data_IF_813342156495
#
_entry.id   IF_813342156495
#
_cell.length_a   1.000
_cell.length_b   1.000
_cell.length_c   1.000
_cell.angle_alpha   90.00
_cell.angle_beta   90.00
_cell.angle_gamma   90.00
#
_symmetry.space_group_name_H-M   'P 1'
#
loop_
_entity.id
_entity.type
_entity.pdbx_description
1 polymer ?
#
# COMPACT_ATOMS: atom_id res chain seq x y z
N UNK A 1 23.35 -11.74 8.65
CA UNK A 1 22.21 -10.84 8.38
C UNK A 1 21.51 -11.19 9.26
N UNK A 2 21.15 -10.09 10.10
CA UNK A 2 19.86 -10.29 11.41
C UNK A 2 18.45 -10.16 10.34
N UNK A 3 17.65 -10.94 10.88
CA UNK A 3 15.83 -11.16 10.64
C UNK A 3 15.90 -9.45 10.51
N UNK A 4 16.06 -8.90 11.50
CA UNK A 4 15.39 -7.40 11.59
C UNK A 4 16.57 -6.31 10.63
N UNK A 5 17.29 -6.66 10.20
CA UNK A 5 17.83 -5.87 9.23
C UNK A 5 17.37 -6.38 7.85
N UNK A 6 16.62 -7.54 7.99
CA UNK A 6 16.38 -7.66 6.71
C UNK A 6 14.54 -7.39 6.65
N UNK A 7 13.79 -7.34 7.85
CA UNK A 7 12.41 -6.56 7.89
C UNK A 7 12.58 -5.34 7.72
N UNK A 8 13.57 -4.41 7.89
CA UNK A 8 14.12 -3.13 8.08
C UNK A 8 14.41 -2.57 6.55
N UNK A 9 15.12 -3.32 5.87
CA UNK A 9 15.44 -3.19 4.56
C UNK A 9 14.56 -3.38 3.69
N UNK A 10 13.25 -4.58 4.21
CA UNK A 10 12.36 -4.68 2.87
C UNK A 10 11.27 -2.99 3.21
N UNK A 11 11.25 -2.58 4.48
CA UNK A 11 10.81 -1.51 4.41
C UNK A 11 10.79 -0.22 3.74
N UNK A 12 12.46 0.25 3.69
CA UNK A 12 13.45 0.59 2.82
C UNK A 12 12.90 0.65 1.37
N UNK A 13 13.23 -0.72 0.95
CA UNK A 13 13.12 -0.65 -0.39
C UNK A 13 11.52 -0.86 -0.82
N UNK A 14 10.36 -1.22 0.01
CA UNK A 14 8.98 -0.33 -0.38
C UNK A 14 8.87 1.01 -0.49
N UNK A 15 9.57 1.59 0.34
CA UNK A 15 9.33 3.15 -0.08
C UNK A 15 10.03 3.83 -0.85
N UNK A 16 10.99 2.71 -1.15
CA UNK A 16 12.10 3.71 -2.36
C UNK A 16 11.29 3.26 -3.71
N UNK A 17 10.63 1.93 -3.97
CA UNK A 17 9.89 1.63 -5.16
C UNK A 17 8.55 2.36 -5.13
N UNK A 18 7.74 2.31 -4.24
CA UNK A 18 6.36 2.80 -4.07
C UNK A 18 6.03 4.04 -5.27
N UNK A 19 6.70 5.03 -5.79
CA UNK A 19 6.28 5.70 -6.57
C UNK A 19 6.24 5.42 -7.52
N UNK A 20 7.02 3.57 -8.06
CA UNK A 20 7.49 3.89 -9.49
C UNK A 20 6.62 2.25 -9.82
N UNK A 21 5.37 1.94 -8.30
CA UNK A 21 4.76 0.98 -8.62
C UNK A 21 3.25 1.04 -9.73
N UNK A 22 3.37 -0.05 -10.48
CA UNK A 22 2.26 0.14 -11.33
C UNK A 22 2.23 0.72 -13.10
N UNK A 23 3.61 1.17 -12.90
CA UNK A 23 4.44 1.30 -14.33
C UNK A 23 5.01 0.25 -15.36
N UNK A 24 3.87 0.20 -16.43
CA UNK A 24 4.28 -0.45 -17.61
C UNK A 24 5.35 -0.50 -18.70
N UNK A 25 4.98 0.94 -18.83
CA UNK A 25 5.63 1.68 -19.92
C UNK A 25 6.70 2.05 -19.38
N UNK A 26 8.07 1.44 -19.49
CA UNK A 26 9.73 1.62 -19.15
C UNK A 26 9.82 2.99 -19.50
N UNK A 27 9.23 3.60 -20.97
CA UNK A 27 9.90 5.04 -20.96
C UNK A 27 8.91 5.96 -20.39
N UNK A 28 7.91 5.95 -19.95
CA UNK A 28 6.72 6.65 -19.19
C UNK A 28 7.54 6.64 -17.92
N UNK A 29 7.85 5.20 -16.91
CA UNK A 29 9.13 5.75 -15.93
C UNK A 29 10.17 6.37 -15.94
N UNK A 30 10.90 6.03 -17.40
CA UNK A 30 12.32 6.67 -17.04
C UNK A 30 12.11 8.36 -17.28
N UNK A 31 10.84 8.82 -17.88
CA UNK A 31 10.20 10.18 -18.18
C UNK A 31 10.30 10.68 -17.07
N UNK A 32 9.45 10.03 -15.89
CA UNK A 32 8.91 10.66 -14.81
C UNK A 32 10.09 10.59 -13.16
N UNK A 33 10.88 9.66 -13.83
CA UNK A 33 11.71 9.78 -12.11
C UNK A 33 13.27 9.20 -12.79
N UNK A 34 13.50 8.76 -14.23
CA UNK A 34 15.03 8.48 -14.25
C UNK A 34 15.48 7.69 -13.13
N UNK A 35 16.81 8.01 -13.12
CA UNK A 35 18.04 7.34 -11.76
C UNK A 35 17.04 7.99 -10.72
N UNK A 36 16.61 6.73 -9.66
CA UNK A 36 15.90 7.06 -8.44
C UNK A 36 17.12 6.72 -7.45
N UNK A 37 17.21 7.60 -6.54
CA UNK A 37 18.46 7.63 -5.53
C UNK A 37 18.03 7.75 -4.36
N UNK A 38 16.52 7.98 -3.63
CA UNK A 38 16.54 8.25 -2.72
C UNK A 38 14.79 8.10 -2.54
N UNK A 39 13.92 8.55 -1.61
CA UNK A 39 12.32 8.43 -1.74
C UNK A 39 11.88 9.54 -2.62
N UNK A 40 11.03 9.68 -3.59
CA UNK A 40 10.16 9.90 -4.21
C UNK A 40 8.51 9.94 -3.56
N UNK A 41 7.84 11.17 -3.62
CA UNK A 41 6.50 10.89 -3.76
C UNK A 41 5.63 10.31 -4.92
N UNK A 42 4.65 9.69 -5.23
CA UNK A 42 3.69 8.85 -6.43
C UNK A 42 3.77 10.46 -7.02
N UNK A 43 3.77 9.88 -8.03
CA UNK A 43 3.40 11.34 -9.46
C UNK A 43 2.13 11.11 -10.35
N UNK A 44 1.91 12.35 -10.24
CA UNK A 44 0.16 12.44 -10.72
C UNK A 44 -0.07 13.36 -11.52
N UNK A 45 -0.61 13.54 -12.66
CA UNK A 45 -1.46 11.96 -13.30
C UNK A 45 -0.40 10.92 -13.24
N UNK A 46 -0.88 10.21 -13.46
CA UNK A 46 -0.02 8.70 -13.17
C UNK A 46 -0.53 7.95 -14.46
N UNK A 47 0.53 8.37 -16.10
CA UNK A 47 0.30 8.23 -17.50
C UNK A 47 -0.28 6.71 -17.36
N UNK A 48 0.26 5.75 -17.13
CA UNK A 48 0.23 4.50 -17.36
C UNK A 48 -0.81 3.61 -16.17
N UNK A 49 -1.49 4.35 -15.31
CA UNK A 49 -2.18 3.77 -14.53
C UNK A 49 -3.54 3.08 -15.27
N UNK A 50 -3.66 1.80 -14.46
CA UNK A 50 -4.88 0.78 -14.91
C UNK A 50 -6.08 1.12 -14.15
N UNK A 51 -6.33 1.65 -12.92
CA UNK A 51 -7.16 1.90 -11.61
C UNK A 51 -8.08 2.09 -12.31
N UNK A 52 -8.77 3.17 -13.59
CA UNK A 52 -9.64 2.91 -14.02
C UNK A 52 -10.35 1.64 -14.83
N UNK A 53 -9.66 0.21 -14.32
CA UNK A 53 -10.51 -1.45 -14.76
C UNK A 53 -10.81 -1.53 -13.58
N UNK A 54 -10.46 -1.20 -12.61
CA UNK A 54 -10.85 -1.50 -11.43
C UNK A 54 -12.02 -1.31 -10.54
N UNK A 55 -13.11 -2.38 -10.29
CA UNK A 55 -14.21 -2.14 -9.98
C UNK A 55 -14.19 -2.24 -8.34
N UNK A 56 -14.67 -1.38 -7.31
CA UNK A 56 -14.30 -1.22 -6.25
C UNK A 56 -15.79 -1.90 -5.34
N UNK A 57 -16.22 -3.00 -4.75
CA UNK A 57 -17.61 -3.04 -4.02
C UNK A 57 -17.80 -3.91 -2.99
N UNK A 58 -17.87 -2.95 -2.17
CA UNK A 58 -17.11 -3.61 -0.51
C UNK A 58 -18.76 -4.70 -0.48
N UNK A 59 -18.38 -5.84 0.11
CA UNK A 59 -19.58 -7.02 0.85
C UNK A 59 -19.90 -5.98 1.47
N UNK A 60 -20.84 -4.85 1.89
CA UNK A 60 -21.55 -4.37 2.78
C UNK A 60 -20.73 -3.43 3.56
N UNK A 61 -21.59 -2.22 4.30
CA UNK A 61 -21.32 -1.36 4.91
C UNK A 61 -19.98 -1.78 6.00
N UNK A 62 -19.96 -2.67 6.36
CA UNK A 62 -19.33 -3.44 7.61
C UNK A 62 -17.64 -4.04 6.96
N UNK A 63 -17.36 -3.94 5.14
CA UNK A 63 -16.39 -4.67 4.92
C UNK A 63 -15.73 -3.68 4.25
N UNK A 64 -15.63 -2.20 4.22
CA UNK A 64 -15.34 -1.24 3.47
C UNK A 64 -14.16 -0.80 3.89
N UNK A 65 -12.76 -1.76 3.01
CA UNK A 65 -11.85 -1.40 3.29
C UNK A 65 -10.84 -0.36 2.61
N UNK A 66 -11.52 0.05 1.84
CA UNK A 66 -10.97 1.60 1.13
C UNK A 66 -11.34 2.69 1.93
N UNK A 67 -12.41 2.84 2.54
CA UNK A 67 -13.24 4.18 2.87
C UNK A 67 -12.81 5.31 1.71
N UNK A 68 -12.55 6.52 2.43
CA UNK A 68 -12.19 7.36 1.44
C UNK A 68 -11.62 7.17 -0.22
N UNK A 69 -10.82 6.16 0.02
CA UNK A 69 -10.06 6.32 -1.38
C UNK A 69 -10.35 5.66 -2.30
N UNK A 70 -12.17 4.75 -1.96
CA UNK A 70 -12.94 3.93 -3.22
C UNK A 70 -13.28 4.74 -4.11
N UNK A 71 -12.90 6.47 -3.92
CA UNK A 71 -13.37 7.56 -4.98
C UNK A 71 -13.10 7.22 -6.29
N UNK A 72 -11.84 6.92 -5.82
CA UNK A 72 -10.60 6.91 -6.79
C UNK A 72 -10.54 5.63 -7.88
N UNK A 73 -11.06 5.08 -7.55
CA UNK A 73 -11.51 3.34 -8.28
C UNK A 73 -12.30 3.85 -9.81
N UNK A 74 -11.79 3.33 -10.99
CA UNK A 74 -12.44 3.83 -12.21
C UNK A 74 -12.00 4.92 -12.94
N UNK A 75 -11.51 5.93 -11.88
CA UNK A 75 -10.78 6.92 -12.87
C UNK A 75 -9.32 6.83 -12.93
N UNK A 76 -9.28 7.40 -14.49
CA UNK A 76 -8.21 7.42 -14.71
C UNK A 76 -6.62 8.45 -14.31
N UNK A 77 -5.74 8.17 -14.64
CA UNK A 77 -4.37 9.18 -14.23
C UNK A 77 -4.24 9.02 -12.97
N UNK A 78 -4.96 8.16 -12.02
CA UNK A 78 -4.80 7.71 -10.93
C UNK A 78 -3.38 7.41 -10.08
N UNK A 79 -2.70 7.83 -9.59
CA UNK A 79 -1.77 6.86 -8.84
C UNK A 79 -1.94 5.85 -7.78
N UNK A 80 -1.56 4.62 -7.26
CA UNK A 80 -2.16 3.90 -7.03
C UNK A 80 -1.77 4.30 -5.15
N UNK A 81 -0.95 5.25 -4.82
CA UNK A 81 -0.26 5.31 -3.71
C UNK A 81 -0.36 6.19 -3.96
N UNK A 82 -1.51 7.36 -4.73
CA UNK A 82 -1.03 9.09 -4.66
C UNK A 82 -1.41 9.73 -3.00
N UNK A 83 -2.26 8.62 -2.03
CA UNK A 83 -2.26 9.80 -0.75
C UNK A 83 -0.80 9.57 -0.09
N UNK A 84 0.33 8.14 -0.46
CA UNK A 84 1.30 8.42 0.07
C UNK A 84 2.32 9.50 -0.10
N UNK A 85 3.00 9.61 0.95
CA UNK A 85 4.02 10.79 0.88
C UNK A 85 5.35 9.70 0.72
N UNK A 86 6.92 10.87 -0.42
CA UNK A 86 7.73 10.30 0.20
C UNK A 86 8.14 9.30 1.56
N UNK A 87 8.87 8.52 1.29
CA UNK A 87 9.11 7.71 2.96
C UNK A 87 8.40 6.70 2.68
N UNK A 88 7.10 7.29 2.43
CA UNK A 88 5.50 6.28 3.22
C UNK A 88 5.86 4.71 2.61
N UNK A 89 5.34 3.94 3.52
CA UNK A 89 5.23 2.51 2.77
C UNK A 89 3.92 2.50 2.53
N UNK A 90 3.82 1.66 1.48
CA UNK A 90 2.56 1.09 0.97
C UNK A 90 1.95 0.33 2.16
N UNK A 91 0.63 -0.28 2.01
CA UNK A 91 -0.37 -0.93 2.45
C UNK A 91 0.33 -2.46 3.11
N UNK A 92 0.64 -2.78 2.16
CA UNK A 92 1.42 -3.85 1.90
C UNK A 92 2.51 -3.64 3.33
N UNK A 93 2.99 -3.41 3.45
CA UNK A 93 4.38 -3.19 4.50
C UNK A 93 4.05 -2.65 5.74
N UNK A 94 2.60 -1.49 6.20
CA UNK A 94 2.09 -0.93 6.69
C UNK A 94 1.30 -2.40 7.64
N UNK A 95 0.74 -3.47 6.81
CA UNK A 95 0.42 -4.71 7.96
C UNK A 95 1.35 -5.83 7.86
N UNK A 96 1.91 -5.42 7.09
CA UNK A 96 3.81 -6.67 7.53
C UNK A 96 4.10 -6.22 8.81
N UNK A 97 3.92 -4.43 9.26
CA UNK A 97 4.85 -4.10 10.43
C UNK A 97 3.92 -4.46 11.49
N UNK A 98 2.02 -4.19 11.01
CA UNK A 98 1.67 -4.21 12.13
C UNK A 98 1.11 -6.26 12.53
N UNK A 99 1.61 -6.73 12.05
CA UNK A 99 1.76 -8.35 12.04
C UNK A 99 2.89 -8.72 13.09
N UNK A 100 4.34 -7.89 12.61
CA UNK A 100 5.43 -7.93 13.13
C UNK A 100 5.01 -7.80 14.87
N UNK A 101 4.51 -6.79 14.73
CA UNK A 101 4.21 -5.57 15.98
C UNK A 101 3.21 -6.80 16.84
N UNK A 102 2.25 -7.57 16.42
CA UNK A 102 1.35 -8.51 17.21
C UNK A 102 1.57 -9.46 17.39
N UNK A 103 2.62 -10.15 16.84
CA UNK A 103 3.59 -10.95 17.41
C UNK A 103 4.35 -10.85 18.46
N UNK A 104 5.17 -10.01 18.45
CA UNK A 104 6.02 -9.46 19.57
C UNK A 104 5.04 -8.98 20.79
N UNK A 105 4.14 -8.36 20.91
CA UNK A 105 3.06 -8.17 21.49
C UNK A 105 2.67 -9.48 22.93
N UNK A 106 2.17 -10.72 21.83
CA UNK A 106 1.79 -11.55 21.86
C UNK A 106 2.70 -12.94 22.52
N UNK A 107 4.34 -12.77 22.01
CA UNK A 107 4.83 -13.49 22.00
C UNK A 107 4.46 -15.25 21.14
N UNK A 108 3.65 -14.92 20.52
CA UNK A 108 3.52 -16.25 19.75
C UNK A 108 2.91 -15.69 18.02
N UNK A 109 2.70 -16.47 17.19
CA UNK A 109 1.35 -15.78 15.91
C UNK A 109 0.36 -16.96 16.12
N UNK A 110 -0.79 -16.68 16.52
CA UNK A 110 -2.29 -16.92 16.23
C UNK A 110 -2.92 -16.96 14.80
N UNK A 111 -3.15 -17.84 13.46
CA UNK A 111 -3.58 -17.38 12.71
C UNK A 111 -5.03 -16.27 12.83
N UNK A 112 -6.22 -16.96 13.60
CA UNK A 112 -7.08 -16.61 14.39
C UNK A 112 -7.09 -15.27 14.77
N UNK A 113 -6.44 -14.75 15.58
CA UNK A 113 -6.29 -13.70 16.69
C UNK A 113 -5.58 -12.53 14.96
N UNK A 114 -4.48 -12.88 14.20
CA UNK A 114 -4.13 -11.98 13.32
C UNK A 114 -5.11 -11.66 12.15
N UNK A 115 -5.95 -12.54 11.89
CA UNK A 115 -6.98 -12.30 11.12
C UNK A 115 -8.51 -11.44 11.95
N UNK A 116 -8.42 -11.35 13.14
CA UNK A 116 -8.92 -10.33 13.25
C UNK A 116 -8.67 -8.96 13.65
N UNK A 117 -7.52 -8.74 13.89
CA UNK A 117 -6.54 -7.60 14.20
C UNK A 117 -6.79 -7.45 12.69
N UNK A 118 -6.29 -7.94 11.33
CA UNK A 118 -5.79 -7.60 10.19
C UNK A 118 -8.02 -6.64 9.70
N UNK A 119 -8.33 -7.54 9.76
CA UNK A 119 -9.99 -6.87 9.87
C UNK A 119 -10.18 -5.87 10.83
N UNK A 120 -9.66 -6.16 11.96
CA UNK A 120 -9.69 -4.63 12.73
C UNK A 120 -8.92 -3.41 12.06
N UNK A 121 -8.00 -3.43 11.88
CA UNK A 121 -6.70 -2.51 11.28
C UNK A 121 -7.41 -1.81 10.01
N UNK A 122 -7.89 -2.71 8.90
CA UNK A 122 -8.83 -2.70 7.86
C UNK A 122 -9.97 -1.84 7.95
N UNK A 123 -10.92 -2.33 8.74
CA UNK A 123 -12.35 -1.26 8.72
C UNK A 123 -12.04 -0.19 9.31
N UNK A 124 -10.78 0.31 10.42
CA UNK A 124 -10.67 1.27 11.01
C UNK A 124 -10.54 2.65 10.37
N UNK A 125 -11.54 3.59 9.63
CA UNK A 125 -11.21 4.79 9.47
C UNK A 125 -9.89 5.59 9.23
N UNK A 126 -9.12 5.64 8.65
CA UNK A 126 -7.48 6.40 8.68
C UNK A 126 -6.65 6.02 9.21
N UNK A 127 -6.66 4.55 9.25
CA UNK A 127 -5.68 3.11 9.66
C UNK A 127 -4.58 3.35 8.72
N UNK A 128 -4.99 3.37 6.97
CA UNK A 128 -4.10 3.78 6.43
C UNK A 128 -4.95 4.75 5.39
N UNK A 129 -4.23 5.37 4.66
CA UNK A 129 -4.59 5.74 3.48
C UNK A 129 -4.01 5.80 1.83
N UNK A 130 -3.85 4.99 1.57
CA UNK A 130 -3.62 3.95 0.20
C UNK A 130 -4.62 3.91 -0.63
N UNK A 131 -4.57 4.31 -1.71
CA UNK A 131 -5.31 3.81 -2.80
C UNK A 131 -5.96 2.80 -3.16
N UNK A 132 -4.65 2.04 -3.10
CA UNK A 132 -4.88 0.81 -3.69
C UNK A 132 -4.66 -0.59 -2.58
N UNK A 133 -6.04 -1.01 -1.84
CA UNK A 133 -6.08 -1.99 -1.02
C UNK A 133 -6.85 -3.78 -1.80
N UNK A 134 -6.15 -4.75 -1.68
CA UNK A 134 -6.81 -5.77 -2.16
C UNK A 134 -7.69 -6.28 -1.35
N UNK A 135 -8.88 -7.20 -1.68
CA UNK A 135 -9.86 -7.70 -0.48
C UNK A 135 -9.27 -9.20 -0.54
N UNK A 136 -8.61 -10.06 0.46
CA UNK A 136 -8.59 -11.04 0.66
C UNK A 136 -9.89 -12.00 1.96
#
# INVERSE_FOLDING_TARGET
>A
MSLQNAFIGSLVADSVAMPMHWYYDVNALDADYGSVTGYLPPRSPHPDSILWRSIYAANGPKADILHEQKEFWGKRGIHYHQSLKAGENTLNLQLSTELYRHILLRGEFKLEAWLRRYAEVMLTPGWHNDTYAEEY
#
